data_IF_727485364514
#
_entry.id   IF_727485364514
#
_cell.length_a   1.000
_cell.length_b   1.000
_cell.length_c   1.000
_cell.angle_alpha   90.00
_cell.angle_beta   90.00
_cell.angle_gamma   90.00
#
_symmetry.space_group_name_H-M   'P 1'
#
loop_
_entity.id
_entity.type
_entity.pdbx_description
1 polymer ?
#
# COMPACT_ATOMS: atom_id res chain seq x y z
N UNK A 1 34.25 7.68 53.87
CA UNK A 1 33.56 6.65 53.82
C UNK A 1 32.38 6.78 52.70
N UNK A 2 32.39 6.00 51.63
CA UNK A 2 30.94 5.53 51.31
C UNK A 2 30.39 6.47 49.86
N UNK A 3 31.01 5.65 48.88
CA UNK A 3 29.88 5.30 47.88
C UNK A 3 28.95 5.75 47.48
N UNK A 4 28.84 6.05 46.08
CA UNK A 4 28.54 5.12 44.72
C UNK A 4 26.54 5.11 45.08
N UNK A 5 26.09 5.65 43.83
CA UNK A 5 25.51 5.09 42.66
C UNK A 5 25.67 5.85 41.70
N UNK A 6 26.27 6.34 40.52
CA UNK A 6 26.07 6.09 39.18
C UNK A 6 25.23 5.58 38.37
N UNK A 7 23.87 5.60 38.50
CA UNK A 7 23.08 4.99 37.53
C UNK A 7 22.92 5.71 36.73
N UNK A 8 24.03 5.04 35.53
CA UNK A 8 23.69 5.47 34.03
C UNK A 8 22.51 4.50 33.19
N UNK A 9 21.57 5.01 33.54
CA UNK A 9 20.77 4.84 32.74
C UNK A 9 20.91 4.83 31.01
N UNK A 10 21.72 3.82 30.75
CA UNK A 10 22.31 3.63 29.31
C UNK A 10 20.88 2.91 28.64
N UNK A 11 19.84 4.26 28.49
CA UNK A 11 18.79 3.80 27.21
C UNK A 11 20.01 3.60 25.73
N UNK A 12 20.23 2.63 25.24
CA UNK A 12 20.38 1.69 24.14
C UNK A 12 19.02 2.45 23.42
N UNK A 13 18.98 3.96 22.95
CA UNK A 13 18.21 4.19 22.17
C UNK A 13 18.43 3.50 20.85
N UNK A 14 17.41 2.06 20.50
CA UNK A 14 17.73 1.54 19.52
C UNK A 14 16.81 3.22 18.70
N UNK A 15 18.26 3.42 17.84
CA UNK A 15 18.13 4.79 16.95
C UNK A 15 17.52 3.42 15.19
N UNK A 16 15.73 3.24 15.78
CA UNK A 16 15.45 2.88 14.64
C UNK A 16 15.70 3.54 13.18
N UNK A 17 16.11 3.47 12.19
CA UNK A 17 16.94 3.66 11.11
C UNK A 17 15.69 4.67 10.47
N UNK A 18 15.22 5.98 10.73
CA UNK A 18 14.41 6.52 9.66
C UNK A 18 14.69 6.63 8.51
N UNK A 19 13.95 6.16 7.58
CA UNK A 19 13.98 6.22 5.97
C UNK A 19 12.91 7.31 5.01
N UNK A 20 13.22 7.73 4.49
CA UNK A 20 12.68 8.79 3.59
C UNK A 20 12.29 7.88 2.35
N UNK A 21 10.61 7.61 2.10
CA UNK A 21 10.53 6.59 0.51
C UNK A 21 9.49 7.99 -0.54
N UNK A 22 9.07 7.49 -1.23
CA UNK A 22 8.25 8.06 -2.10
C UNK A 22 6.78 7.74 -1.75
N UNK A 23 6.03 9.18 -1.17
CA UNK A 23 4.77 9.31 -1.79
C UNK A 23 3.89 9.29 -3.06
N UNK A 24 2.63 8.45 -2.60
CA UNK A 24 1.83 8.49 -4.03
C UNK A 24 0.44 9.17 -3.33
N UNK A 25 -0.48 9.44 -4.58
CA UNK A 25 -1.39 10.03 -4.31
C UNK A 25 -2.74 9.07 -4.65
N UNK A 26 -3.30 8.26 -3.77
CA UNK A 26 -4.55 7.47 -3.74
C UNK A 26 -5.84 8.24 -3.88
N UNK A 27 -6.62 7.81 -4.59
CA UNK A 27 -8.04 9.04 -4.81
C UNK A 27 -8.80 7.60 -5.00
N UNK A 28 -9.35 7.84 -3.93
CA UNK A 28 -11.01 6.52 -3.85
C UNK A 28 -12.10 7.12 -4.07
N UNK A 29 -12.39 6.65 -4.47
CA UNK A 29 -14.11 7.13 -5.11
C UNK A 29 -14.98 6.06 -3.55
N UNK A 30 -15.68 7.00 -2.56
CA UNK A 30 -16.45 6.04 -2.02
C UNK A 30 -17.43 6.26 -3.12
N UNK A 31 -18.66 6.53 -3.79
CA UNK A 31 -19.58 7.18 -4.12
C UNK A 31 -20.19 7.45 -5.41
N UNK A 32 -20.95 8.11 -5.84
CA UNK A 32 -21.09 8.48 -7.48
C UNK A 32 -20.69 9.79 -7.37
N UNK A 33 -20.65 10.67 -5.91
CA UNK A 33 -20.33 11.84 -6.32
C UNK A 33 -18.80 12.40 -4.83
N UNK A 34 -18.64 11.51 -4.18
CA UNK A 34 -17.65 11.56 -3.01
C UNK A 34 -16.26 11.21 -3.35
N UNK A 35 -15.07 11.67 -3.48
CA UNK A 35 -13.95 11.36 -4.09
C UNK A 35 -12.82 11.89 -2.46
N UNK A 36 -12.63 10.75 -2.27
CA UNK A 36 -10.92 11.31 -1.12
C UNK A 36 -10.16 11.17 -1.50
N UNK A 37 -9.02 11.72 -1.43
CA UNK A 37 -7.60 12.21 -1.52
C UNK A 37 -6.96 11.40 -0.57
N UNK A 38 -6.43 11.02 -0.59
CA UNK A 38 -4.78 10.23 0.66
C UNK A 38 -3.41 10.12 0.15
N UNK A 39 -2.70 10.62 0.85
CA UNK A 39 -1.24 10.24 0.93
C UNK A 39 -0.69 9.20 1.52
N UNK A 40 -0.16 8.13 0.95
CA UNK A 40 0.26 6.73 1.06
C UNK A 40 1.39 6.34 0.66
N UNK A 41 2.30 5.75 1.54
CA UNK A 41 3.23 4.97 0.72
C UNK A 41 3.01 3.65 -0.61
N UNK A 42 3.62 3.54 -1.23
CA UNK A 42 2.86 2.87 -3.06
C UNK A 42 2.51 1.67 -1.95
N UNK A 43 2.47 0.62 -1.12
CA UNK A 43 2.50 -0.20 -0.63
C UNK A 43 1.33 -0.84 0.35
N UNK A 44 0.69 0.78 0.94
CA UNK A 44 -0.06 0.98 1.53
C UNK A 44 -1.57 1.00 0.47
N UNK A 45 -1.16 1.39 -1.00
CA UNK A 45 -2.21 1.38 -2.03
C UNK A 45 -2.83 0.26 -1.96
N UNK A 46 -2.24 -0.95 -1.93
CA UNK A 46 -2.98 -2.53 -1.96
C UNK A 46 -3.59 -3.27 -0.99
N UNK A 47 -3.54 -1.79 0.56
CA UNK A 47 -4.23 -2.51 1.30
C UNK A 47 -5.72 -1.30 0.95
N UNK A 48 -5.72 -0.28 0.41
CA UNK A 48 -6.90 0.79 -0.17
C UNK A 48 -7.62 0.12 -0.99
N UNK A 49 -6.85 -0.56 -1.91
CA UNK A 49 -7.43 -1.75 -2.80
C UNK A 49 -8.31 -2.75 -2.34
N UNK A 50 -7.54 -3.55 -1.03
CA UNK A 50 -8.51 -4.74 -0.60
C UNK A 50 -9.91 -4.13 0.25
N UNK A 51 -10.00 -2.84 0.66
CA UNK A 51 -10.81 -2.54 1.44
C UNK A 51 -11.79 -1.43 0.33
N UNK A 52 -11.63 -1.27 -0.45
CA UNK A 52 -12.71 -0.08 -1.36
C UNK A 52 -12.75 -0.73 -2.53
N UNK A 53 -12.20 -2.06 -2.86
CA UNK A 53 -12.03 -2.52 -4.53
C UNK A 53 -11.23 -1.78 -5.15
N UNK A 54 -10.75 -2.62 -5.94
CA UNK A 54 -9.42 -2.24 -7.14
C UNK A 54 -9.86 -1.11 -7.94
N UNK A 55 -11.01 -1.03 -8.43
CA UNK A 55 -11.68 -0.10 -9.22
C UNK A 55 -12.18 1.41 -9.29
N UNK A 56 -12.05 0.84 -7.64
CA UNK A 56 -12.35 2.66 -6.71
C UNK A 56 -11.19 3.53 -6.35
N UNK A 57 -9.52 3.12 -6.68
CA UNK A 57 -8.45 3.08 -6.24
C UNK A 57 -7.92 3.26 -7.54
N UNK A 58 -7.71 5.36 -7.58
CA UNK A 58 -6.69 5.41 -8.40
C UNK A 58 -5.74 6.08 -7.90
N UNK A 59 -4.36 5.66 -8.44
CA UNK A 59 -2.77 6.22 -7.54
C UNK A 59 -2.12 7.01 -8.68
N UNK A 60 -1.84 8.29 -8.34
CA UNK A 60 -1.14 9.01 -8.57
C UNK A 60 0.52 9.20 -8.38
N UNK A 61 1.14 9.05 -8.98
CA UNK A 61 2.73 9.57 -8.58
C UNK A 61 2.91 10.81 -8.23
N UNK A 62 3.59 10.96 -7.43
CA UNK A 62 3.89 12.50 -6.57
C UNK A 62 5.41 12.50 -6.41
N UNK A 63 6.38 13.75 -6.30
CA UNK A 63 7.71 13.48 -5.84
C UNK A 63 7.67 13.71 -4.29
N UNK A 64 6.68 13.75 -3.51
CA UNK A 64 6.14 13.86 -1.85
C UNK A 64 7.18 12.60 -1.44
N UNK A 65 7.99 12.63 -0.43
CA UNK A 65 8.39 11.81 0.14
C UNK A 65 7.71 11.93 2.07
N UNK A 66 7.75 10.62 2.55
CA UNK A 66 7.22 10.15 3.87
C UNK A 66 8.50 9.50 4.54
N UNK A 67 8.46 9.56 5.88
CA UNK A 67 9.34 8.57 6.39
C UNK A 67 8.61 7.57 7.57
N UNK A 68 9.56 6.87 7.18
CA UNK A 68 9.40 5.46 8.02
C UNK A 68 10.07 4.54 8.59
N UNK A 69 9.55 3.92 9.44
CA UNK A 69 10.59 2.82 10.10
C UNK A 69 10.22 1.27 10.25
N UNK A 70 10.71 0.78 8.90
CA UNK A 70 10.84 -0.47 8.65
C UNK A 70 10.30 -1.73 9.92
N UNK A 71 10.89 -1.37 10.60
CA UNK A 71 10.89 -2.19 11.41
C UNK A 71 9.65 -2.24 12.46
N UNK A 72 9.12 -0.63 12.61
CA UNK A 72 7.65 -0.59 12.97
C UNK A 72 6.32 -0.82 12.04
N UNK A 73 7.11 -0.97 10.80
CA UNK A 73 5.96 -0.50 9.97
C UNK A 73 4.47 -1.58 9.85
N UNK A 74 5.29 -3.04 9.99
CA UNK A 74 4.12 -3.66 10.50
C UNK A 74 3.08 -3.39 11.26
N UNK A 75 3.73 -2.69 12.45
CA UNK A 75 2.33 -2.99 13.54
C UNK A 75 2.06 -1.20 13.13
N UNK A 76 2.43 -0.44 12.91
CA UNK A 76 1.65 0.94 12.00
C UNK A 76 0.62 0.45 11.29
N UNK A 77 0.79 -0.44 10.44
CA UNK A 77 0.04 -0.72 9.31
C UNK A 77 -1.41 -1.70 10.00
N UNK A 78 -1.18 -2.81 11.11
CA UNK A 78 -1.97 -3.80 11.90
C UNK A 78 -2.75 -2.26 12.89
N UNK A 79 -1.93 -1.49 13.30
CA UNK A 79 -2.59 -0.29 14.14
C UNK A 79 -3.81 0.18 13.05
N UNK A 80 -3.46 0.54 12.43
CA UNK A 80 -4.39 1.48 11.57
C UNK A 80 -5.43 0.60 10.23
N UNK A 81 -5.11 -0.44 9.96
CA UNK A 81 -6.32 -1.31 9.43
C UNK A 81 -6.63 -2.63 9.85
N UNK A 82 -6.16 -3.20 10.77
CA UNK A 82 -6.05 -4.23 11.30
C UNK A 82 -5.45 -5.48 10.49
N UNK A 83 -5.01 -6.30 11.63
CA UNK A 83 -3.76 -7.26 11.34
C UNK A 83 -4.79 -8.13 10.32
N UNK A 84 -6.20 -8.38 10.27
CA UNK A 84 -6.83 -9.52 9.19
C UNK A 84 -6.52 -8.88 7.84
N UNK A 85 -6.64 -7.68 7.58
CA UNK A 85 -6.66 -6.49 6.59
C UNK A 85 -5.28 -6.88 5.62
N UNK A 86 -4.38 -6.50 6.72
CA UNK A 86 -2.84 -6.27 6.44
C UNK A 86 -2.31 -7.71 5.69
N UNK A 87 -2.74 -9.13 6.87
CA UNK A 87 -2.49 -10.38 6.59
C UNK A 87 -3.19 -10.81 4.78
N UNK A 88 -4.77 -10.66 4.60
CA UNK A 88 -4.89 -10.76 3.48
C UNK A 88 -4.21 -10.25 2.54
N UNK A 89 -3.64 -8.78 2.35
CA UNK A 89 -2.74 -8.41 1.59
C UNK A 89 -1.61 -8.68 0.83
N UNK A 90 -1.12 -8.84 2.43
CA UNK A 90 0.36 -9.24 2.14
C UNK A 90 0.55 -11.00 2.16
N UNK A 91 -0.38 -11.89 2.86
CA UNK A 91 -0.88 -13.40 3.17
C UNK A 91 0.34 -13.83 4.67
N UNK A 92 0.26 -14.49 4.81
CA UNK A 92 0.75 -15.46 5.79
C UNK A 92 1.86 -14.67 6.62
N UNK A 93 2.84 -14.58 5.84
CA UNK A 93 4.26 -13.82 6.01
C UNK A 93 4.25 -12.54 5.84
N UNK A 94 3.66 -12.00 6.29
CA UNK A 94 3.09 -10.29 5.81
C UNK A 94 4.02 -9.60 6.50
N UNK A 95 4.72 -9.81 8.10
CA UNK A 95 6.03 -9.08 7.97
C UNK A 95 6.79 -8.85 7.36
N UNK A 96 7.15 -10.25 7.06
CA UNK A 96 8.79 -10.22 5.88
C UNK A 96 8.66 -9.70 4.81
N UNK A 97 6.94 -9.90 3.76
CA UNK A 97 6.92 -9.68 2.66
C UNK A 97 6.75 -8.24 2.88
N UNK A 98 6.39 -7.20 3.56
CA UNK A 98 6.20 -5.69 3.88
C UNK A 98 7.71 -5.28 3.86
N UNK A 99 8.18 -5.95 4.37
CA UNK A 99 10.06 -5.62 5.19
C UNK A 99 10.73 -5.63 3.57
N UNK A 100 10.47 -6.29 2.78
CA UNK A 100 10.96 -6.86 1.58
C UNK A 100 10.82 -5.88 0.66
N UNK A 101 9.47 -5.35 0.61
CA UNK A 101 8.81 -4.19 -0.43
C UNK A 101 9.45 -2.71 0.37
N UNK A 102 9.48 -2.95 1.32
CA UNK A 102 9.57 -1.65 1.90
C UNK A 102 11.16 -1.17 1.99
N UNK A 103 12.23 -2.48 2.11
CA UNK A 103 13.52 -2.44 1.68
C UNK A 103 13.95 -1.97 0.19
N UNK A 104 12.66 -2.84 -0.62
CA UNK A 104 12.92 -2.53 -1.82
C UNK A 104 12.60 -1.71 -2.79
N UNK A 105 11.71 -0.77 -1.77
CA UNK A 105 11.36 1.02 -1.98
C UNK A 105 12.38 2.48 -1.82
N UNK A 106 13.33 1.52 -0.53
CA UNK A 106 14.55 2.31 -0.16
C UNK A 106 15.56 2.16 -1.10
N UNK A 107 15.90 0.98 -1.73
CA UNK A 107 17.06 0.68 -2.79
C UNK A 107 16.60 1.31 -4.24
N UNK A 108 14.86 1.49 -4.10
CA UNK A 108 14.19 1.74 -5.75
C UNK A 108 13.28 3.17 -5.69
N UNK A 109 15.22 4.14 -5.51
CA UNK A 109 14.71 5.53 -5.83
C UNK A 109 14.46 5.39 -7.84
N UNK A 110 15.22 4.51 -8.11
CA UNK A 110 14.45 3.99 -9.68
C UNK A 110 13.67 3.37 -9.79
N UNK A 111 12.50 3.59 -10.81
CA UNK A 111 11.65 2.61 -11.35
C UNK A 111 11.69 1.55 -12.26
N UNK A 112 11.18 0.90 -12.29
CA UNK A 112 9.90 0.99 -13.42
C UNK A 112 8.35 0.49 -13.04
N UNK A 113 7.36 1.45 -13.30
CA UNK A 113 5.99 0.90 -12.76
C UNK A 113 5.25 -0.70 -13.69
N UNK A 114 4.97 -0.94 -13.14
CA UNK A 114 4.44 -2.28 -13.27
C UNK A 114 2.87 -2.09 -13.04
N UNK A 115 2.02 -1.64 -13.79
CA UNK A 115 0.72 -1.90 -14.58
C UNK A 115 0.66 -3.26 -15.15
N UNK A 116 0.56 -4.19 -13.72
CA UNK A 116 0.06 -5.54 -13.88
C UNK A 116 -1.42 -5.17 -14.75
N UNK A 117 -1.70 -5.76 -15.89
CA UNK A 117 -3.13 -5.63 -16.42
C UNK A 117 -3.85 -6.62 -15.87
N UNK A 118 -4.98 -6.95 -15.53
CA UNK A 118 -6.22 -7.69 -15.29
C UNK A 118 -7.02 -7.55 -16.07
N UNK A 119 -6.85 -7.15 -17.49
CA UNK A 119 -7.90 -7.45 -19.12
C UNK A 119 -7.92 -8.67 -18.68
N UNK A 120 -8.87 -8.99 -18.05
CA UNK A 120 -9.74 -10.71 -18.03
C UNK A 120 -11.20 -10.59 -18.35
N UNK A 121 -10.95 -10.97 -19.44
CA UNK A 121 -12.12 -11.83 -20.57
C UNK A 121 -13.46 -12.33 -19.43
N UNK A 122 -14.76 -11.76 -19.89
CA UNK A 122 -16.17 -12.50 -19.32
C UNK A 122 -17.11 -12.10 -20.94
N UNK A 123 -16.95 -12.96 -21.93
CA UNK A 123 -18.12 -14.00 -22.15
C UNK A 123 -19.17 -12.74 -22.65
N UNK A 124 -20.23 -12.55 -24.35
CA UNK A 124 -20.54 -13.56 -25.51
C UNK A 124 -22.08 -13.72 -23.79
N UNK A 125 -23.26 -12.72 -24.87
CA UNK A 125 -23.94 -13.31 -26.14
C UNK A 125 -25.30 -12.24 -26.12
N UNK A 126 -26.69 -12.63 -26.53
CA UNK A 126 -26.92 -12.67 -28.35
C UNK A 126 -28.02 -11.08 -28.29
N UNK A 127 -27.77 -10.89 -29.75
CA UNK A 127 -29.28 -10.28 -30.09
C UNK A 127 -29.50 -10.77 -31.76
N UNK A 128 -29.88 -11.69 -31.98
CA UNK A 128 -30.04 -11.89 -33.27
C UNK A 128 -31.79 -10.86 -33.53
N UNK A 129 -32.04 -10.17 -34.42
CA UNK A 129 -33.52 -10.06 -35.46
C UNK A 129 -33.22 -9.94 -36.65
N UNK A 130 -33.53 -11.15 -37.19
CA UNK A 130 -34.25 -11.10 -38.38
C UNK A 130 -34.34 -10.07 -39.72
N UNK A 131 -34.02 -10.34 -40.31
CA UNK A 131 -34.89 -10.21 -41.59
C UNK A 131 -35.26 -8.89 -42.36
N UNK A 132 -34.80 -8.70 -43.85
CA UNK A 132 -35.57 -8.80 -44.78
C UNK A 132 -34.81 -8.45 -46.29
N UNK A 133 -35.85 -9.49 -47.43
CA UNK A 133 -35.54 -9.81 -48.63
C UNK A 133 -35.58 -8.91 -50.06
N UNK A 134 -35.04 -8.68 -50.35
CA UNK A 134 -35.28 -8.44 -52.20
C UNK A 134 -35.38 -6.84 -52.43
N UNK A 135 -34.61 -5.80 -53.34
CA UNK A 135 -35.36 -5.99 -55.13
C UNK A 135 -34.08 -5.78 -55.83
#
# INVERSE_FOLDING_TARGET
MNNSMNNSVSTKELIHSDFQIKEVEAVVRRDAFTTIHVHVPPYETNILRNLFGRENVTVFERPSKTTITPEQEYDRLCAKYGHEVVAKVFGEDDGDRLMEIVEGLMKEGQLPVQEKALEGTLEQEPSETKGAKKR
#
